data_IF_120689733125
#
_entry.id   IF_120689733125
#
_cell.length_a   1.000
_cell.length_b   1.000
_cell.length_c   1.000
_cell.angle_alpha   90.00
_cell.angle_beta   90.00
_cell.angle_gamma   90.00
#
_symmetry.space_group_name_H-M   'P 1'
#
loop_
_entity.id
_entity.type
_entity.pdbx_description
1 polymer ?
#
# COMPACT_ATOMS: atom_id res chain seq x y z
N UNK A 1 8.88 14.71 12.01
CA UNK A 1 8.89 16.28 11.65
C UNK A 1 7.77 16.54 10.68
N UNK A 2 7.21 17.22 10.62
CA UNK A 2 5.96 17.11 9.39
C UNK A 2 5.61 17.93 8.51
N UNK A 3 6.12 17.43 7.44
CA UNK A 3 6.29 18.20 5.79
C UNK A 3 5.11 19.12 5.85
N UNK A 4 5.31 20.56 5.49
CA UNK A 4 4.24 21.10 5.62
C UNK A 4 3.80 20.74 3.77
N UNK A 5 2.55 21.16 3.97
CA UNK A 5 1.97 21.18 2.05
C UNK A 5 2.23 21.63 1.48
N UNK A 6 3.34 22.59 1.61
CA UNK A 6 3.97 23.24 0.34
C UNK A 6 5.04 22.81 -0.44
N UNK A 7 6.11 21.97 0.76
CA UNK A 7 7.01 20.75 0.29
C UNK A 7 6.63 19.31 -0.15
N UNK A 8 5.55 19.15 0.10
CA UNK A 8 5.21 17.97 -0.26
C UNK A 8 3.85 18.15 -2.10
N UNK A 9 3.57 19.41 -2.27
CA UNK A 9 3.20 19.98 -3.54
C UNK A 9 4.66 20.36 -4.69
N UNK A 10 5.62 20.48 -3.84
CA UNK A 10 7.08 20.78 -4.51
C UNK A 10 7.75 19.14 -5.00
N UNK A 11 7.32 18.33 -4.24
CA UNK A 11 7.86 16.78 -4.16
C UNK A 11 7.40 16.39 -5.53
N UNK A 12 5.86 16.44 -5.10
CA UNK A 12 4.88 15.91 -6.36
C UNK A 12 5.19 16.63 -7.76
N UNK A 13 5.54 17.91 -7.70
CA UNK A 13 5.42 18.87 -9.14
C UNK A 13 7.06 18.10 -9.15
N UNK A 14 7.49 17.76 -9.04
CA UNK A 14 10.01 17.48 -9.28
C UNK A 14 9.80 16.43 -9.59
N UNK A 15 8.87 15.46 -8.95
CA UNK A 15 9.11 13.64 -8.95
C UNK A 15 7.69 13.29 -10.60
N UNK A 16 6.78 14.16 -10.56
CA UNK A 16 5.85 14.05 -11.66
C UNK A 16 5.83 14.93 -12.27
N UNK A 17 6.66 14.71 -13.87
CA UNK A 17 6.61 15.44 -14.68
C UNK A 17 5.39 15.77 -15.52
N UNK A 18 4.67 14.81 -15.72
CA UNK A 18 3.12 14.57 -16.25
C UNK A 18 2.28 13.62 -15.97
N UNK A 19 1.44 14.06 -15.16
CA UNK A 19 0.37 13.13 -14.57
C UNK A 19 -0.92 12.74 -15.43
N UNK A 20 -0.92 13.06 -16.53
CA UNK A 20 -2.33 12.71 -17.57
C UNK A 20 -3.57 12.99 -17.41
N UNK A 21 -4.25 12.01 -17.09
CA UNK A 21 -5.30 12.18 -16.60
C UNK A 21 -5.66 12.22 -14.88
N UNK A 22 -4.68 11.82 -14.12
CA UNK A 22 -4.02 11.50 -13.08
C UNK A 22 -4.77 12.72 -12.27
N UNK A 23 -5.14 12.78 -11.29
CA UNK A 23 -5.76 14.39 -9.94
C UNK A 23 -5.00 13.53 -8.91
N UNK A 24 -4.01 14.38 -8.23
CA UNK A 24 -3.30 13.62 -7.06
C UNK A 24 -3.72 14.62 -5.83
N UNK A 25 -3.67 13.96 -4.90
CA UNK A 25 -4.53 14.65 -3.67
C UNK A 25 -3.62 14.46 -2.56
N UNK A 26 -3.03 14.95 -1.97
CA UNK A 26 -2.74 15.09 -0.55
C UNK A 26 -3.33 15.02 0.53
N UNK A 27 -3.52 14.12 1.49
CA UNK A 27 -3.63 14.26 2.91
C UNK A 27 -2.77 13.97 4.42
N UNK A 28 -2.57 14.72 5.28
CA UNK A 28 -1.49 14.85 5.94
C UNK A 28 -2.42 13.65 7.60
N UNK A 29 -2.27 12.62 7.71
CA UNK A 29 -2.27 12.25 9.02
C UNK A 29 -2.10 10.34 9.16
N UNK A 30 -2.76 10.06 10.23
CA UNK A 30 -2.55 8.41 10.72
C UNK A 30 -3.10 7.80 10.09
N UNK A 31 -2.67 6.81 8.87
CA UNK A 31 -3.70 5.66 8.57
C UNK A 31 -4.48 4.87 9.44
N UNK A 32 -3.45 4.53 11.23
CA UNK A 32 -4.20 3.82 12.22
C UNK A 32 -5.64 4.45 12.69
N UNK A 33 -5.53 5.85 12.89
CA UNK A 33 -6.83 6.43 13.40
C UNK A 33 -7.93 6.46 12.33
N UNK A 34 -8.95 5.87 12.65
CA UNK A 34 -10.46 6.04 12.23
C UNK A 34 -11.05 7.71 11.85
N UNK A 35 -10.22 8.34 12.54
CA UNK A 35 -10.84 9.95 12.48
C UNK A 35 -9.75 10.61 11.41
N UNK A 36 -9.01 9.85 10.88
CA UNK A 36 -8.10 10.78 9.81
C UNK A 36 -8.47 9.92 8.66
N UNK A 37 -8.90 8.80 9.19
CA UNK A 37 -9.65 7.79 7.78
C UNK A 37 -11.14 8.17 6.56
N UNK A 38 -12.09 9.16 7.82
CA UNK A 38 -12.72 9.84 7.68
C UNK A 38 -13.09 10.83 7.08
N UNK A 39 -11.23 11.37 6.67
CA UNK A 39 -11.11 12.26 5.75
C UNK A 39 -10.90 11.79 4.05
N UNK A 40 -10.56 10.77 4.35
CA UNK A 40 -10.57 10.09 2.89
C UNK A 40 -11.87 9.42 2.48
N UNK A 41 -12.05 9.68 0.80
CA UNK A 41 -13.60 9.05 0.40
C UNK A 41 -13.12 7.29 0.07
N UNK A 42 -12.80 6.62 1.30
CA UNK A 42 -12.22 4.93 1.12
C UNK A 42 -13.62 4.16 0.30
N UNK A 43 -15.02 4.73 0.51
CA UNK A 43 -16.43 3.80 -0.14
C UNK A 43 -16.01 4.03 -1.86
N UNK A 44 -15.27 5.07 -1.89
CA UNK A 44 -15.37 5.60 -3.57
C UNK A 44 -14.02 5.15 -3.93
N UNK A 45 -13.36 4.50 -3.43
CA UNK A 45 -12.18 3.95 -3.58
C UNK A 45 -11.90 2.45 -4.76
N UNK A 46 -11.76 2.64 -5.88
CA UNK A 46 -11.73 1.44 -6.38
C UNK A 46 -10.65 0.16 -5.81
N UNK A 47 -9.54 0.88 -5.52
CA UNK A 47 -8.90 -0.49 -4.59
C UNK A 47 -8.03 0.92 -3.80
N UNK A 48 -7.40 -0.11 -2.60
CA UNK A 48 -6.88 0.92 -1.15
C UNK A 48 -5.34 0.11 -1.30
N UNK A 49 -4.25 0.80 -1.31
CA UNK A 49 -3.09 0.02 -1.47
C UNK A 49 -2.24 0.96 -0.17
N UNK A 50 -1.75 0.18 0.43
CA UNK A 50 -1.03 0.19 2.09
C UNK A 50 0.49 -0.31 2.29
N UNK A 51 1.31 0.94 2.24
CA UNK A 51 2.49 0.66 2.13
C UNK A 51 3.67 0.60 3.14
N UNK A 52 4.52 -0.63 3.47
CA UNK A 52 4.93 -0.89 4.81
C UNK A 52 5.69 0.33 5.14
N UNK A 53 5.61 1.26 6.36
CA UNK A 53 6.20 2.13 6.76
C UNK A 53 7.97 2.23 6.49
N UNK A 54 8.67 2.89 6.73
CA UNK A 54 9.93 2.57 7.15
C UNK A 54 10.39 3.11 8.40
N UNK A 55 10.12 2.12 9.03
CA UNK A 55 9.83 2.50 10.57
C UNK A 55 10.22 0.74 11.39
N UNK A 56 10.35 1.20 12.64
CA UNK A 56 10.04 -0.43 13.67
C UNK A 56 9.02 -0.81 13.24
N UNK A 57 8.89 -2.38 13.31
CA UNK A 57 7.40 -3.19 13.24
C UNK A 57 7.16 -2.91 12.18
N UNK A 58 7.27 -2.23 11.06
CA UNK A 58 6.48 -1.82 9.82
C UNK A 58 5.31 -2.51 9.53
N UNK A 59 5.08 -3.94 9.57
CA UNK A 59 3.76 -4.82 9.46
C UNK A 59 2.93 -4.43 10.34
N UNK A 60 3.37 -4.20 11.78
CA UNK A 60 2.09 -3.71 12.94
C UNK A 60 1.42 -2.89 12.44
N UNK A 61 2.14 -1.50 11.99
CA UNK A 61 1.29 -0.60 11.13
C UNK A 61 0.18 -0.74 10.21
N UNK A 62 0.72 -1.81 8.80
CA UNK A 62 -0.19 -2.12 7.74
C UNK A 62 -1.19 -2.59 8.06
N UNK A 63 -1.04 -4.26 9.37
CA UNK A 63 -2.29 -4.57 10.05
C UNK A 63 -3.35 -4.12 10.66
N UNK A 64 -2.82 -2.93 11.76
CA UNK A 64 -3.18 -1.61 12.45
C UNK A 64 -4.37 -1.09 11.35
N UNK A 65 -4.02 -0.27 10.09
CA UNK A 65 -4.37 0.37 9.12
C UNK A 65 -5.45 -0.25 8.56
N UNK A 66 -5.50 -1.59 8.45
CA UNK A 66 -6.36 -2.42 8.07
C UNK A 66 -7.61 -2.73 9.16
N UNK A 67 -7.19 -2.80 9.43
CA UNK A 67 -7.92 -3.45 10.71
C UNK A 67 -8.67 -1.88 11.04
N UNK A 68 -8.78 -0.55 11.01
CA UNK A 68 -9.30 0.61 11.26
C UNK A 68 -9.85 0.55 10.12
N UNK A 69 -9.55 0.32 8.58
CA UNK A 69 -10.72 0.72 7.43
C UNK A 69 -11.64 -0.54 7.57
N UNK A 70 -11.35 -2.19 8.01
CA UNK A 70 -12.07 -2.68 8.14
C UNK A 70 -13.84 -2.55 9.22
N UNK A 71 -13.40 -1.75 10.41
CA UNK A 71 -13.82 -1.45 11.12
C UNK A 71 -14.45 -0.37 11.19
N UNK A 72 -14.60 0.47 10.13
CA UNK A 72 -15.10 2.36 9.83
C UNK A 72 -16.05 1.83 10.12
N UNK A 73 -16.75 2.63 11.15
CA UNK A 73 -18.38 2.70 11.21
C UNK A 73 -19.12 3.68 9.90
N UNK A 74 -18.68 4.18 9.15
CA UNK A 74 -19.21 4.98 7.53
C UNK A 74 -18.99 3.93 6.40
N UNK A 75 -18.62 2.49 6.71
CA UNK A 75 -18.86 1.47 5.52
C UNK A 75 -19.52 1.44 5.08
N UNK A 76 -19.95 1.22 3.60
CA UNK A 76 -20.94 0.47 2.82
C UNK A 76 -20.70 -1.02 2.78
N UNK A 77 -21.86 -1.84 2.26
CA UNK A 77 -22.13 -3.05 2.39
C UNK A 77 -21.03 -3.85 1.43
N UNK A 78 -20.01 -3.16 0.24
CA UNK A 78 -19.25 -3.33 -0.69
C UNK A 78 -17.79 -3.87 -0.01
N UNK A 79 -17.17 -4.88 -0.66
CA UNK A 79 -15.77 -5.35 0.05
C UNK A 79 -14.87 -4.06 -0.45
N UNK A 80 -13.73 -3.80 0.51
CA UNK A 80 -12.41 -3.40 0.31
C UNK A 80 -11.70 -4.06 -1.21
N UNK A 81 -11.13 -3.42 -1.85
CA UNK A 81 -9.91 -4.08 -2.52
C UNK A 81 -8.79 -3.54 -2.02
N UNK A 82 -8.04 -4.27 -1.05
CA UNK A 82 -7.03 -4.10 -0.34
C UNK A 82 -5.91 -4.53 -0.66
N UNK A 83 -4.69 -4.06 -1.12
CA UNK A 83 -3.69 -4.73 -1.71
C UNK A 83 -2.53 -4.03 -0.31
N UNK A 84 -1.61 -4.70 0.45
CA UNK A 84 -1.18 -4.68 1.08
C UNK A 84 -0.08 -5.00 1.20
N UNK A 85 1.61 -4.94 1.58
CA UNK A 85 3.07 -5.05 1.53
C UNK A 85 3.04 -5.25 3.16
N UNK A 86 4.12 -6.35 3.34
CA UNK A 86 4.67 -7.03 4.32
C UNK A 86 5.95 -7.74 4.08
N UNK A 87 6.57 -6.86 5.19
CA UNK A 87 8.52 -7.42 5.09
C UNK A 87 8.62 -8.48 5.87
N UNK A 88 7.81 -8.98 6.69
CA UNK A 88 8.57 -10.37 7.77
C UNK A 88 7.01 -11.32 7.65
N UNK A 89 7.86 -12.56 6.94
CA UNK A 89 6.93 -13.68 6.91
C UNK A 89 5.99 -13.81 8.26
N UNK A 90 6.87 -13.78 9.33
CA UNK A 90 6.04 -14.45 10.71
C UNK A 90 4.67 -13.68 10.79
N UNK A 91 4.47 -12.37 10.17
CA UNK A 91 3.54 -11.31 10.61
C UNK A 91 2.32 -11.89 9.28
N UNK A 92 2.90 -12.79 8.59
CA UNK A 92 1.48 -12.64 7.46
C UNK A 92 0.21 -13.22 7.79
N UNK A 93 0.77 -14.54 8.83
CA UNK A 93 -0.81 -15.10 9.12
C UNK A 93 -1.91 -14.23 9.93
N UNK A 94 -1.28 -13.30 10.96
CA UNK A 94 -1.66 -12.29 11.68
C UNK A 94 -2.66 -11.53 10.61
N UNK A 95 -1.45 -11.16 9.52
CA UNK A 95 -2.13 -10.22 8.21
C UNK A 95 -3.44 -10.73 8.07
N UNK A 96 -3.46 -11.78 7.52
CA UNK A 96 -4.33 -12.62 6.50
C UNK A 96 -5.82 -12.62 7.12
N UNK A 97 -5.53 -12.93 9.02
CA UNK A 97 -6.90 -13.11 9.85
C UNK A 97 -7.39 -11.47 9.67
N UNK A 98 -6.40 -10.31 9.87
CA UNK A 98 -6.43 -9.12 9.56
C UNK A 98 -6.87 -8.59 8.35
N UNK A 99 -6.86 -9.28 7.64
CA UNK A 99 -7.43 -8.84 6.15
C UNK A 99 -8.52 -9.80 5.90
N UNK A 100 -8.88 -10.93 6.02
CA UNK A 100 -9.86 -11.30 5.47
C UNK A 100 -9.87 -11.48 4.20
N UNK A 101 -11.46 -11.49 3.40
CA UNK A 101 -11.17 -11.75 2.18
C UNK A 101 -10.89 -10.40 1.66
N UNK A 102 -10.57 -9.51 2.00
CA UNK A 102 -10.45 -7.98 1.49
C UNK A 102 -9.28 -7.56 1.33
N UNK A 103 -8.28 -8.43 1.75
CA UNK A 103 -7.02 -7.66 1.77
C UNK A 103 -5.79 -8.82 0.94
N UNK A 104 -5.42 -8.33 0.06
CA UNK A 104 -4.36 -9.56 -0.65
C UNK A 104 -2.63 -8.77 0.26
N UNK A 105 -1.94 -9.46 0.53
CA UNK A 105 -0.85 -9.42 0.86
C UNK A 105 0.12 -9.53 0.40
N UNK A 106 1.08 -8.20 0.19
CA UNK A 106 2.39 -8.85 -0.84
C UNK A 106 3.74 -8.78 -0.08
N UNK A 107 4.35 -10.09 -0.19
CA UNK A 107 5.23 -10.09 0.57
C UNK A 107 7.04 -10.00 -0.59
N UNK A 108 7.51 -8.55 -0.17
CA UNK A 108 8.66 -8.60 -1.62
C UNK A 108 9.41 -9.15 -1.50
N UNK A 109 9.92 -9.56 0.19
CA UNK A 109 11.10 -10.84 0.18
C UNK A 109 10.77 -12.11 -1.12
N UNK A 110 9.80 -12.54 -0.85
CA UNK A 110 9.50 -13.49 -1.99
C UNK A 110 9.56 -13.59 -3.30
N UNK A 111 8.73 -11.92 -3.68
CA UNK A 111 8.36 -11.89 -5.03
C UNK A 111 10.07 -11.21 -5.37
N UNK A 112 10.78 -10.53 -4.94
CA UNK A 112 12.29 -10.16 -5.62
C UNK A 112 13.10 -11.81 -5.69
N UNK A 113 12.94 -12.92 -4.15
CA UNK A 113 13.65 -14.12 -4.84
C UNK A 113 13.50 -14.93 -5.87
N UNK A 114 11.88 -14.72 -6.38
CA UNK A 114 11.15 -15.90 -7.67
C UNK A 114 11.72 -14.64 -8.82
N UNK A 115 11.15 -13.45 -8.94
CA UNK A 115 12.10 -12.65 -10.14
C UNK A 115 13.92 -12.85 -10.72
N UNK A 116 14.35 -12.95 -8.70
CA UNK A 116 16.08 -13.52 -9.03
C UNK A 116 16.32 -14.54 -9.62
N UNK A 117 15.72 -15.89 -8.93
CA UNK A 117 15.70 -17.34 -9.32
C UNK A 117 15.38 -17.42 -10.94
N UNK A 118 14.20 -16.47 -11.56
CA UNK A 118 13.70 -16.60 -12.80
C UNK A 118 14.79 -16.30 -13.70
N UNK A 119 15.13 -15.20 -13.01
CA UNK A 119 16.20 -14.71 -14.22
C UNK A 119 17.71 -15.22 -14.25
N UNK A 120 17.91 -16.05 -13.12
CA UNK A 120 19.28 -16.67 -13.27
C UNK A 120 18.92 -17.85 -14.25
N UNK A 121 17.31 -18.48 -14.59
CA UNK A 121 17.38 -20.01 -14.81
C UNK A 121 17.07 -19.20 -16.70
N UNK A 122 17.17 -18.48 -16.83
CA UNK A 122 16.47 -17.81 -18.40
C UNK A 122 17.20 -16.22 -18.59
N UNK A 123 18.22 -16.39 -19.00
CA UNK A 123 18.92 -15.18 -19.47
C UNK A 123 18.01 -14.48 -20.38
N UNK A 124 17.66 -12.27 -20.03
CA UNK A 124 17.09 -12.17 -20.85
C UNK A 124 15.62 -11.98 -20.02
N UNK A 125 14.86 -12.59 -19.17
CA UNK A 125 13.60 -12.79 -18.71
C UNK A 125 13.76 -11.41 -17.81
N UNK A 126 14.81 -11.22 -17.35
CA UNK A 126 14.52 -9.89 -16.30
C UNK A 126 13.72 -8.52 -17.10
N UNK A 127 14.94 -8.30 -18.69
CA UNK A 127 14.34 -7.52 -19.61
C UNK A 127 12.73 -7.72 -20.25
N UNK A 128 12.29 -8.58 -20.25
CA UNK A 128 10.61 -9.10 -20.05
C UNK A 128 9.91 -8.86 -19.02
N UNK A 129 10.38 -9.02 -17.83
CA UNK A 129 9.88 -8.92 -16.33
C UNK A 129 9.47 -7.14 -16.68
N UNK A 130 10.56 -6.54 -16.95
CA UNK A 130 10.18 -5.16 -16.86
C UNK A 130 9.48 -4.51 -17.94
N UNK A 131 9.45 -4.98 -18.43
CA UNK A 131 8.11 -4.47 -19.73
C UNK A 131 6.70 -5.17 -18.86
N UNK A 132 6.56 -6.01 -18.24
CA UNK A 132 5.21 -6.46 -17.95
C UNK A 132 4.59 -6.16 -16.38
N UNK A 133 5.64 -5.71 -16.03
CA UNK A 133 5.22 -4.85 -14.70
C UNK A 133 5.21 -3.00 -14.89
#
# INVERSE_FOLDING_TARGET
TSKDRSEIQYIIQNKINDSKNTRIIYRNGDPTSINNLKKLSLNQARSIIILAPEINNPDVRVIKTILAIRNSPRRNNINFHVVAEIKERINLEAAMIAGGDEALFVYVGEIIARIIAQSCRQCGLSVILTILL
#
